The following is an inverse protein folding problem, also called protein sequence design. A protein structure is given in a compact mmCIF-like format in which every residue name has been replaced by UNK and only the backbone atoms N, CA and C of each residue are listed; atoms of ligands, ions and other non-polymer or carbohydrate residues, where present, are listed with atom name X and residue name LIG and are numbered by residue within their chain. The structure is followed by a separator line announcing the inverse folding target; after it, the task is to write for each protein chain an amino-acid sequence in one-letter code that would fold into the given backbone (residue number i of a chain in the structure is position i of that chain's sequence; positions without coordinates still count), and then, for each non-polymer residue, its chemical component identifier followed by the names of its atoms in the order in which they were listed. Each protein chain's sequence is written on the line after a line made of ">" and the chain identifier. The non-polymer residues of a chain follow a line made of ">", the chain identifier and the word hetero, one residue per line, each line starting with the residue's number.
data_IF_460001738455
#
_entry.id   IF_460001738455
#
_cell.length_a   1.000
_cell.length_b   1.000
_cell.length_c   1.000
_cell.angle_alpha   90.00
_cell.angle_beta   90.00
_cell.angle_gamma   90.00
#
_symmetry.space_group_name_H-M   'P 1'
#
loop_
_entity.id
_entity.type
_entity.pdbx_description
1 polymer ?
#
# COMPACT_ATOMS: atom_id res chain seq x y z
N UNK A 1 -7.57 -44.54 2.13
CA UNK A 1 -7.58 -43.26 1.24
C UNK A 1 -7.43 -42.19 1.78
N UNK A 2 -6.24 -41.70 2.29
CA UNK A 2 -6.51 -40.60 3.68
C UNK A 2 -5.45 -39.49 3.79
N UNK A 3 -5.60 -39.12 2.20
CA UNK A 3 -4.68 -38.12 1.69
C UNK A 3 -5.69 -36.86 0.79
N UNK A 4 -6.01 -36.07 1.49
CA UNK A 4 -6.93 -34.46 1.19
C UNK A 4 -6.79 -33.41 2.47
N UNK A 5 -6.73 -33.83 3.96
CA UNK A 5 -6.60 -32.80 4.97
C UNK A 5 -5.22 -31.90 4.96
N UNK A 6 -4.12 -32.55 4.63
CA UNK A 6 -2.70 -32.36 5.10
C UNK A 6 -2.82 -31.09 3.83
N UNK A 7 -2.76 -31.24 2.55
CA UNK A 7 -2.81 -30.26 1.45
C UNK A 7 -3.71 -28.99 1.74
N UNK A 8 -4.83 -29.11 2.24
CA UNK A 8 -5.72 -27.92 2.46
C UNK A 8 -5.16 -27.04 3.94
N UNK A 9 -5.19 -28.03 5.11
CA UNK A 9 -4.33 -27.22 6.07
C UNK A 9 -2.72 -26.50 5.50
N UNK A 10 -1.89 -26.99 4.58
CA UNK A 10 -0.91 -26.90 4.21
C UNK A 10 -0.52 -25.35 3.17
N UNK A 11 -1.61 -25.76 2.97
CA UNK A 11 -2.15 -24.58 1.91
C UNK A 11 -3.16 -22.94 2.96
N UNK A 12 -4.14 -23.40 3.71
CA UNK A 12 -4.10 -22.11 4.71
C UNK A 12 -3.16 -21.87 5.44
N UNK A 13 -2.12 -22.52 6.09
CA UNK A 13 -1.12 -22.37 7.07
C UNK A 13 -0.08 -21.06 6.19
N UNK A 14 -0.04 -21.52 4.80
CA UNK A 14 0.94 -20.86 3.98
C UNK A 14 0.02 -19.40 3.53
N UNK A 15 -1.44 -19.79 3.69
CA UNK A 15 -2.00 -18.27 3.35
C UNK A 15 -2.15 -17.14 4.57
N UNK A 16 -2.13 -17.99 5.67
CA UNK A 16 -1.91 -17.21 6.99
C UNK A 16 -0.24 -16.37 7.43
N UNK A 17 0.41 -17.45 6.86
CA UNK A 17 2.06 -16.65 6.95
C UNK A 17 2.29 -15.54 5.73
N UNK A 18 1.73 -15.75 4.87
CA UNK A 18 1.47 -14.78 3.92
C UNK A 18 1.27 -13.44 3.79
N UNK A 19 0.04 -12.91 5.02
CA UNK A 19 -0.82 -12.14 5.13
C UNK A 19 -1.50 -12.17 3.81
N UNK A 20 -2.97 -10.99 4.23
CA UNK A 20 -3.71 -11.11 3.21
C UNK A 20 -3.35 -10.86 1.60
N UNK A 21 -2.78 -11.47 0.97
CA UNK A 21 -1.69 -11.05 -0.36
C UNK A 21 -3.22 -10.05 -1.43
N UNK A 22 -3.22 -8.76 -1.86
CA UNK A 22 -4.39 -8.26 -2.62
C UNK A 22 -3.75 -9.00 -4.10
N UNK A 23 -4.70 -9.00 -4.98
CA UNK A 23 -4.43 -9.40 -6.05
C UNK A 23 -4.31 -8.10 -6.99
N UNK A 24 -2.83 -8.06 -7.87
CA UNK A 24 -2.67 -7.28 -8.61
C UNK A 24 -4.01 -7.01 -9.69
N UNK A 25 -4.66 -5.44 -9.36
CA UNK A 25 -5.73 -5.34 -10.34
C UNK A 25 -7.11 -5.42 -10.13
N UNK A 26 -6.93 -5.65 -8.75
CA UNK A 26 -8.49 -5.80 -8.15
C UNK A 26 -8.40 -4.36 -6.85
N UNK A 27 -9.39 -3.33 -7.46
CA UNK A 27 -10.47 -2.78 -6.59
C UNK A 27 -9.94 -2.56 -5.26
N UNK A 28 -9.00 -1.46 -4.87
CA UNK A 28 -8.88 -1.87 -2.88
C UNK A 28 -10.18 -1.12 -2.74
N UNK A 29 -11.54 -0.60 -3.26
CA UNK A 29 -12.76 -0.78 -2.39
C UNK A 29 -13.76 -2.19 -3.31
N UNK A 30 -13.34 -2.91 -3.35
CA UNK A 30 -13.81 -4.04 -3.60
C UNK A 30 -13.17 -5.51 -3.08
N UNK A 31 -11.98 -4.97 -2.49
CA UNK A 31 -11.30 -6.35 -1.71
C UNK A 31 -11.29 -6.55 -0.96
N UNK A 32 -11.57 -8.03 0.06
CA UNK A 32 -11.92 -7.79 1.49
C UNK A 32 -10.19 -8.20 2.20
N UNK A 33 -9.09 -7.72 1.28
CA UNK A 33 -8.02 -7.57 2.03
C UNK A 33 -7.62 -6.10 1.60
N UNK A 34 -6.69 -5.34 2.20
CA UNK A 34 -5.81 -4.28 2.13
C UNK A 34 -4.75 -5.06 2.96
N UNK A 35 -3.66 -4.64 1.02
CA UNK A 35 -2.11 -5.24 1.23
C UNK A 35 -1.26 -3.99 1.03
N UNK A 36 -0.02 -3.94 2.14
CA UNK A 36 1.06 -3.27 1.97
C UNK A 36 0.83 -1.84 1.85
N UNK A 37 -0.53 -1.43 3.06
CA UNK A 37 -1.01 -0.39 3.03
C UNK A 37 0.34 0.95 4.09
N UNK A 38 0.60 1.56 2.82
CA UNK A 38 1.65 2.74 3.61
C UNK A 38 1.30 3.19 4.87
N UNK A 39 2.13 3.20 5.42
CA UNK A 39 1.57 3.78 6.75
C UNK A 39 2.43 4.94 7.88
N UNK A 40 2.66 6.17 7.90
CA UNK A 40 3.53 6.73 8.41
C UNK A 40 3.12 7.07 10.27
N UNK A 41 3.87 6.87 11.14
CA UNK A 41 3.60 6.95 12.50
C UNK A 41 3.53 8.53 12.48
N UNK A 42 2.49 9.38 13.72
CA UNK A 42 2.33 10.60 14.35
C UNK A 42 2.23 10.62 15.37
N UNK A 43 3.74 11.41 16.42
CA UNK A 43 3.16 11.86 17.66
C UNK A 43 2.41 13.10 17.39
N UNK A 44 1.77 13.26 17.55
CA UNK A 44 0.79 14.21 17.77
C UNK A 44 0.75 15.19 19.36
N UNK A 45 0.44 16.68 19.21
CA UNK A 45 0.59 17.33 20.28
C UNK A 45 -0.27 17.09 21.29
N UNK A 46 0.39 17.11 22.57
CA UNK A 46 -0.59 16.18 23.98
C UNK A 46 -0.50 14.57 23.90
N UNK A 47 -0.22 13.96 23.17
CA UNK A 47 -0.20 12.58 22.94
C UNK A 47 1.28 12.21 23.79
N UNK A 48 0.90 10.83 24.33
CA UNK A 48 2.23 10.20 24.51
C UNK A 48 2.91 9.03 23.82
N UNK A 49 2.28 8.24 22.80
CA UNK A 49 2.43 7.86 21.97
C UNK A 49 2.34 7.65 20.68
N UNK A 50 2.52 7.69 19.55
CA UNK A 50 2.43 7.63 18.06
C UNK A 50 1.51 7.05 17.36
N UNK A 51 0.92 7.41 16.76
CA UNK A 51 -0.42 6.44 16.09
C UNK A 51 -0.13 6.66 14.79
N UNK A 52 -0.83 5.79 13.78
CA UNK A 52 -1.05 5.69 13.06
C UNK A 52 -2.26 5.56 12.00
N UNK A 53 -2.41 5.83 11.58
CA UNK A 53 -4.15 5.44 10.70
C UNK A 53 -4.23 4.78 9.51
N UNK A 54 -4.84 3.66 9.68
CA UNK A 54 -4.97 2.55 8.48
C UNK A 54 -6.77 3.44 7.64
N UNK A 55 -6.15 3.28 6.46
CA UNK A 55 -7.91 3.76 5.67
C UNK A 55 -9.08 2.53 6.13
N UNK A 56 -8.94 1.25 6.23
CA UNK A 56 -10.68 0.72 6.73
C UNK A 56 -10.53 -0.06 7.94
N UNK A 57 -11.37 -0.51 8.71
CA UNK A 57 -10.95 -1.20 10.13
C UNK A 57 -11.20 -2.39 10.08
N UNK A 58 -9.57 -3.01 10.43
CA UNK A 58 -8.94 -4.61 10.21
C UNK A 58 -10.38 -5.64 11.03
N UNK A 59 -10.55 -6.82 10.25
CA UNK A 59 -11.53 -7.68 10.86
C UNK A 59 -10.70 -8.45 11.42
N UNK A 60 -9.88 -8.75 11.80
CA UNK A 60 -8.77 -9.55 12.62
C UNK A 60 -7.41 -9.15 12.35
N UNK A 61 -6.51 -9.72 13.10
CA UNK A 61 -5.05 -9.63 12.73
C UNK A 61 -4.52 -8.77 12.22
N UNK A 62 -3.52 -7.83 11.94
CA UNK A 62 -2.79 -6.93 11.42
C UNK A 62 -1.51 -7.47 11.31
N UNK A 63 -0.93 -7.37 10.14
CA UNK A 63 0.60 -7.51 10.31
C UNK A 63 1.53 -6.65 9.46
N UNK A 64 2.59 -6.06 10.19
CA UNK A 64 3.28 -5.03 10.17
C UNK A 64 4.89 -5.49 9.23
N UNK A 65 4.98 -4.88 8.31
CA UNK A 65 6.36 -5.17 7.90
C UNK A 65 7.18 -3.75 7.90
N UNK A 66 8.57 -3.67 7.89
CA UNK A 66 9.47 -2.66 7.14
C UNK A 66 9.35 -2.43 5.42
N UNK A 67 9.19 -1.92 4.75
CA UNK A 67 8.81 -1.65 3.25
C UNK A 67 9.84 -2.92 2.63
N UNK A 68 11.09 -3.18 2.78
CA UNK A 68 11.78 -4.03 2.11
C UNK A 68 11.43 -5.83 2.08
N UNK A 69 10.47 -6.01 3.12
CA UNK A 69 9.58 -6.81 3.51
C UNK A 69 10.58 -8.26 4.36
N UNK A 70 11.91 -7.57 4.92
CA UNK A 70 12.65 -8.40 5.43
C UNK A 70 12.47 -8.79 6.79
N UNK A 71 11.70 -7.49 7.76
CA UNK A 71 11.22 -7.09 9.07
C UNK A 71 9.91 -7.43 9.52
N UNK A 72 10.20 -7.68 10.14
CA UNK A 72 8.76 -7.95 10.92
C UNK A 72 8.24 -7.36 12.29
N UNK A 73 7.28 -6.16 12.55
CA UNK A 73 7.51 -5.93 13.81
C UNK A 73 6.42 -6.72 14.64
N UNK A 74 6.26 -6.48 15.98
CA UNK A 74 5.37 -7.76 16.69
C UNK A 74 4.41 -6.90 17.56
N UNK A 75 3.48 -7.55 17.65
CA UNK A 75 2.18 -7.01 18.66
C UNK A 75 2.87 -6.84 20.13
N UNK A 76 2.58 -6.09 20.76
CA UNK A 76 2.71 -5.98 21.98
C UNK A 76 3.86 -5.41 22.31
N UNK A 77 5.20 -5.40 21.31
CA UNK A 77 6.33 -5.53 21.63
C UNK A 77 6.50 -3.76 20.75
N UNK A 78 6.31 -3.43 19.19
CA UNK A 78 6.25 -2.78 18.86
C UNK A 78 5.56 -1.71 18.72
N UNK A 79 3.99 -2.59 18.08
CA UNK A 79 2.67 -1.66 18.34
C UNK A 79 1.77 -2.25 19.08
N UNK A 80 0.39 -1.69 19.41
CA UNK A 80 -0.43 -2.48 20.05
C UNK A 80 -2.08 -1.94 18.70
N UNK A 81 -2.87 -2.87 19.09
CA UNK A 81 -3.59 -2.34 17.83
C UNK A 81 -5.19 -2.95 18.76
N UNK A 82 -6.10 -2.08 19.05
CA UNK A 82 -7.90 -1.95 19.49
C UNK A 82 -8.81 -2.69 18.27
N UNK A 83 -8.61 -4.08 18.46
CA UNK A 83 -9.98 -4.55 17.63
C UNK A 83 -11.01 -3.57 17.24
N UNK A 84 -11.53 -3.38 16.10
CA UNK A 84 -12.47 -2.85 15.89
C UNK A 84 -12.16 -0.63 15.45
N UNK A 85 -11.08 -0.63 15.86
CA UNK A 85 -10.39 0.48 15.06
C UNK A 85 -9.38 0.58 13.80
N UNK A 86 -9.11 2.09 13.26
CA UNK A 86 -8.11 1.99 12.50
C UNK A 86 -7.01 2.81 12.87
N UNK A 87 -6.89 2.73 13.98
CA UNK A 87 -5.55 3.30 15.03
C UNK A 87 -4.53 2.33 15.48
N UNK A 88 -3.33 2.03 14.81
CA UNK A 88 -2.50 1.84 15.42
C UNK A 88 -1.34 2.46 16.54
N UNK A 89 -1.71 1.99 17.84
CA UNK A 89 -0.40 2.96 18.41
C UNK A 89 1.24 2.18 18.65
N UNK A 90 2.18 3.30 18.52
CA UNK A 90 3.18 2.69 18.84
C UNK A 90 3.38 2.26 20.25
N UNK A 91 4.41 1.00 20.83
CA UNK A 91 4.83 0.97 22.35
C UNK A 91 6.21 1.79 22.56
N UNK A 92 6.04 2.19 23.57
CA UNK A 92 7.69 3.53 24.37
C UNK A 92 8.60 2.53 23.62
N UNK A 93 9.11 1.50 23.49
CA UNK A 93 10.20 0.36 23.15
C UNK A 93 10.20 0.72 21.57
N UNK A 94 9.01 0.74 21.15
CA UNK A 94 8.99 0.29 19.22
C UNK A 94 10.28 0.87 18.52
N UNK A 95 10.69 -0.17 17.69
CA UNK A 95 11.07 -0.29 16.74
C UNK A 95 10.57 0.58 15.50
N UNK A 96 10.00 0.88 15.36
CA UNK A 96 8.75 1.43 14.07
C UNK A 96 9.06 3.36 14.23
N UNK A 97 9.57 3.89 13.11
CA UNK A 97 10.04 5.10 12.81
C UNK A 97 8.72 5.79 12.98
N UNK A 98 8.59 7.42 13.53
CA UNK A 98 7.41 7.99 13.42
C UNK A 98 8.24 9.52 13.64
N UNK A 99 7.21 10.57 13.18
CA UNK A 99 7.46 11.90 13.35
C UNK A 99 6.56 12.72 14.04
N UNK A 100 6.94 13.66 14.73
CA UNK A 100 6.27 14.86 15.29
C UNK A 100 5.42 15.49 14.62
N UNK A 101 4.34 15.91 15.15
CA UNK A 101 3.53 17.14 14.50
C UNK A 101 4.40 18.12 13.98
N UNK A 102 5.07 18.37 15.10
CA UNK A 102 6.03 19.32 14.88
C UNK A 102 7.13 19.38 13.47
N UNK A 103 7.44 17.80 13.85
CA UNK A 103 8.35 17.50 12.50
C UNK A 103 7.57 17.49 10.96
N UNK A 104 6.37 17.03 11.09
CA UNK A 104 5.55 17.59 9.88
C UNK A 104 5.16 18.60 9.35
N UNK A 105 4.97 19.67 9.96
CA UNK A 105 5.19 21.37 9.61
C UNK A 105 6.47 21.81 9.99
N UNK A 106 7.55 21.41 9.08
CA UNK A 106 8.72 22.13 9.39
C UNK A 106 8.76 23.90 9.35
N UNK A 107 9.67 24.57 10.12
CA UNK A 107 9.33 25.93 9.96
C UNK A 107 9.65 26.39 8.14
N UNK A 108 9.20 27.24 7.96
CA UNK A 108 9.56 28.57 7.19
C UNK A 108 11.01 28.20 6.64
N UNK A 109 11.46 28.29 5.12
CA UNK A 109 12.63 27.80 4.50
C UNK A 109 13.76 26.47 5.19
N UNK A 110 12.64 25.50 6.04
CA UNK A 110 13.64 24.01 5.98
C UNK A 110 13.81 23.41 4.85
N UNK A 111 14.90 22.90 4.78
CA UNK A 111 15.39 22.04 3.29
C UNK A 111 14.25 21.16 3.19
N UNK A 112 13.35 20.46 3.72
CA UNK A 112 12.21 19.75 3.39
C UNK A 112 10.89 20.27 3.58
N UNK A 113 10.76 21.52 2.91
CA UNK A 113 9.53 21.94 3.60
C UNK A 113 9.11 22.31 1.81
N UNK A 114 7.75 21.88 1.35
CA UNK A 114 6.59 22.11 0.60
C UNK A 114 5.68 22.92 0.58
N UNK A 115 5.25 23.67 0.70
CA UNK A 115 3.91 24.49 1.19
C UNK A 115 3.57 23.71 2.42
N UNK A 116 4.54 24.38 3.39
CA UNK A 116 4.76 24.24 4.92
C UNK A 116 4.40 22.50 5.50
N UNK A 117 4.32 21.72 4.49
CA UNK A 117 4.23 20.59 4.90
C UNK A 117 5.81 19.97 4.70
N UNK A 118 6.24 19.10 5.30
CA UNK A 118 7.45 17.99 5.36
C UNK A 118 7.28 17.59 3.93
N UNK A 119 8.32 17.95 3.24
CA UNK A 119 8.36 17.07 1.70
C UNK A 119 9.90 16.73 1.68
N UNK A 120 9.79 15.82 0.62
CA UNK A 120 11.13 14.80 0.68
C UNK A 120 10.72 13.95 -0.64
N UNK A 121 11.71 13.66 -1.27
CA UNK A 121 11.80 12.63 -2.72
C UNK A 121 13.27 11.62 -2.28
N UNK A 122 12.96 10.82 -3.22
CA UNK A 122 13.71 9.28 -3.03
C UNK A 122 13.31 8.47 -1.28
N UNK A 123 14.02 8.10 -0.81
CA UNK A 123 14.46 6.88 0.14
C UNK A 123 13.31 7.44 1.73
N UNK A 124 13.48 8.73 1.62
CA UNK A 124 12.92 9.50 2.98
C UNK A 124 11.95 9.06 3.25
N UNK A 125 10.82 8.92 2.46
CA UNK A 125 9.30 8.37 3.33
C UNK A 125 9.41 6.94 2.85
N UNK A 126 10.21 6.10 2.24
CA UNK A 126 10.14 5.06 2.23
C UNK A 126 10.70 4.36 3.73
N UNK A 127 11.91 4.85 4.56
CA UNK A 127 12.24 4.72 5.72
C UNK A 127 11.52 5.35 6.35
N UNK A 128 10.76 6.05 6.77
CA UNK A 128 10.02 5.96 7.78
C UNK A 128 8.55 5.54 8.23
N UNK A 129 7.51 4.73 7.02
CA UNK A 129 6.71 4.13 6.81
C UNK A 129 7.12 2.87 6.41
N UNK A 130 6.32 1.83 7.35
CA UNK A 130 5.85 0.66 7.56
C UNK A 130 4.86 0.16 6.75
N UNK A 131 4.75 -1.12 5.94
CA UNK A 131 3.55 -1.73 5.38
C UNK A 131 2.94 -2.62 6.17
N UNK A 132 1.24 -2.13 6.16
CA UNK A 132 0.35 -2.84 7.37
C UNK A 132 -0.84 -3.58 6.03
N UNK A 133 -0.82 -4.74 6.24
CA UNK A 133 -1.54 -5.85 5.60
C UNK A 133 -2.77 -6.06 6.75
N UNK A 134 -3.89 -6.32 6.17
CA UNK A 134 -4.78 -6.95 7.06
C UNK A 134 -6.28 -7.01 6.02
N UNK A 135 -6.85 -8.05 6.59
CA UNK A 135 -8.24 -8.30 6.37
C UNK A 135 -9.13 -7.08 7.21
N UNK A 136 -10.38 -6.53 6.04
CA UNK A 136 -11.59 -5.97 6.50
C UNK A 136 -12.76 -6.10 6.03
N UNK A 137 -13.32 -5.73 7.13
CA UNK A 137 -15.07 -6.03 6.67
C UNK A 137 -15.16 -5.41 5.55
N UNK A 138 -15.97 -5.96 4.49
CA UNK A 138 -16.39 -4.98 3.22
C UNK A 138 -17.91 -4.28 3.22
N UNK A 139 -17.56 -3.11 4.39
CA UNK A 139 -18.32 -1.96 4.52
C UNK A 139 -18.62 -1.42 3.06
N UNK A 140 -19.50 -0.68 2.02
CA UNK A 140 -19.84 -0.20 1.12
C UNK A 140 -18.90 0.54 0.65
N UNK A 141 -18.33 1.16 0.11
CA UNK A 141 -17.09 1.69 -0.56
C UNK A 141 -18.13 3.26 -0.70
N UNK A 142 -17.61 4.47 0.20
CA UNK A 142 -18.81 5.62 0.52
C UNK A 142 -18.65 6.41 -0.76
N UNK A 143 -18.15 6.36 -1.87
CA UNK A 143 -17.78 6.62 -3.41
C UNK A 143 -18.82 5.78 -4.17
N UNK A 144 -19.33 6.54 -5.22
CA UNK A 144 -20.01 5.57 -6.12
C UNK A 144 -19.42 5.59 -7.17
N UNK A 145 -19.37 3.99 -7.59
CA UNK A 145 -17.92 3.52 -8.65
C UNK A 145 -18.70 3.50 -10.01
N UNK A 146 -19.68 4.33 -11.11
CA UNK A 146 -19.96 4.25 -12.54
C UNK A 146 -19.12 3.91 -13.12
N UNK A 147 -18.75 2.87 -13.92
CA UNK A 147 -17.40 2.86 -14.99
C UNK A 147 -18.15 2.80 -16.10
N UNK A 148 -17.82 3.43 -17.03
CA UNK A 148 -17.88 4.30 -18.53
C UNK A 148 -17.02 3.39 -19.56
N UNK A 149 -17.29 2.21 -19.60
CA UNK A 149 -16.58 1.37 -20.59
C UNK A 149 -17.15 1.85 -22.02
N UNK A 150 -18.34 2.21 -22.72
CA UNK A 150 -18.53 3.13 -23.72
C UNK A 150 -17.45 4.56 -24.13
N UNK A 151 -16.49 4.85 -23.21
CA UNK A 151 -15.84 5.53 -23.47
C UNK A 151 -14.40 5.15 -24.30
N UNK A 152 -14.74 3.83 -23.58
CA UNK A 152 -13.32 3.26 -24.07
C UNK A 152 -13.32 1.86 -24.67
N UNK A 153 -14.87 2.00 -26.09
CA UNK A 153 -14.60 0.78 -26.81
C UNK A 153 -13.58 0.59 -27.58
N UNK A 154 -13.00 1.22 -28.13
CA UNK A 154 -11.94 0.93 -29.42
C UNK A 154 -10.56 -0.05 -28.45
N UNK A 155 -10.06 0.39 -27.50
CA UNK A 155 -8.92 0.20 -26.54
C UNK A 155 -9.39 -0.97 -25.90
N UNK A 156 -10.90 -1.29 -25.48
CA UNK A 156 -11.54 -2.34 -24.96
C UNK A 156 -11.82 -3.37 -25.78
N UNK A 157 -11.78 -3.57 -27.15
CA UNK A 157 -11.95 -4.39 -28.28
C UNK A 157 -11.04 -4.65 -28.14
N UNK A 158 -9.90 -4.05 -28.27
CA UNK A 158 -8.35 -4.38 -28.77
C UNK A 158 -7.70 -5.08 -27.46
N UNK A 159 -8.09 -4.69 -26.35
CA UNK A 159 -7.34 -5.02 -24.89
C UNK A 159 -8.13 -7.20 -25.49
N UNK A 160 -9.40 -7.00 -25.48
CA UNK A 160 -10.43 -8.59 -25.51
C UNK A 160 -9.95 -9.58 -26.94
N UNK A 161 -9.48 -8.75 -27.43
CA UNK A 161 -9.08 -9.19 -28.90
C UNK A 161 -7.24 -9.54 -28.70
N UNK A 162 -6.80 -9.36 -27.84
CA UNK A 162 -5.52 -9.35 -27.28
C UNK A 162 -4.47 -8.78 -27.72
N UNK A 163 -4.89 -7.70 -28.65
CA UNK A 163 -3.73 -6.86 -29.84
C UNK A 163 -3.27 -5.89 -28.79
N UNK A 164 -1.82 -5.39 -29.40
CA UNK A 164 -0.98 -4.55 -28.67
C UNK A 164 -1.65 -3.31 -28.01
N UNK A 165 -1.72 -2.72 -27.52
CA UNK A 165 -2.25 -0.84 -27.16
C UNK A 165 -0.77 -0.47 -26.54
N UNK A 166 -0.82 1.05 -26.83
CA UNK A 166 0.45 1.88 -26.61
C UNK A 166 -0.24 2.66 -25.49
N UNK A 167 0.07 2.92 -24.08
CA UNK A 167 -0.06 3.28 -22.91
C UNK A 167 0.80 4.39 -23.06
N UNK A 168 -0.01 5.68 -22.75
CA UNK A 168 0.89 7.36 -22.60
C UNK A 168 0.23 7.96 -21.44
N UNK A 169 1.09 7.97 -20.35
CA UNK A 169 0.56 9.36 -19.08
C UNK A 169 1.51 10.16 -19.26
N UNK A 170 0.51 11.02 -18.75
CA UNK A 170 1.24 12.40 -19.34
C UNK A 170 0.52 12.74 -17.54
N UNK A 171 1.52 13.82 -16.98
CA UNK A 171 1.58 14.30 -15.98
C UNK A 171 2.21 14.69 -15.38
N UNK A 172 2.45 15.45 -14.03
CA UNK A 172 3.76 15.67 -12.90
C UNK A 172 4.43 14.71 -12.27
N UNK A 173 5.25 15.03 -11.20
CA UNK A 173 6.47 14.38 -10.45
C UNK A 173 5.31 12.33 -10.08
N UNK A 174 4.41 12.91 -9.54
CA UNK A 174 3.73 11.31 -9.57
C UNK A 174 3.83 10.35 -11.00
N UNK A 175 3.08 11.35 -11.92
CA UNK A 175 3.28 10.30 -13.48
C UNK A 175 4.87 10.08 -13.47
N UNK A 176 5.72 10.98 -13.52
CA UNK A 176 7.25 10.47 -13.75
C UNK A 176 7.76 9.31 -12.27
N UNK A 177 7.12 9.40 -11.13
CA UNK A 177 7.71 8.24 -10.37
C UNK A 177 7.76 8.72 -9.40
N UNK A 178 8.54 9.83 -8.85
CA UNK A 178 9.09 10.20 -7.79
C UNK A 178 8.08 9.88 -6.49
N UNK A 179 9.29 8.91 -5.54
CA UNK A 179 8.29 7.96 -4.12
C UNK A 179 8.49 6.49 -4.76
N UNK A 180 8.14 6.29 -5.71
CA UNK A 180 8.39 4.70 -6.27
C UNK A 180 9.16 4.43 -5.96
N UNK A 181 9.49 2.84 -5.05
CA UNK A 181 10.32 2.21 -4.73
C UNK A 181 11.52 2.12 -5.84
N UNK A 182 11.10 1.54 -6.82
CA UNK A 182 11.83 1.21 -8.09
C UNK A 182 11.87 2.28 -8.92
N UNK A 183 11.60 3.60 -8.62
CA UNK A 183 12.00 4.96 -9.23
C UNK A 183 14.13 5.21 -8.57
N UNK A 184 14.60 5.62 -9.89
CA UNK A 184 16.11 5.71 -9.88
C UNK A 184 16.07 6.79 -8.53
N UNK A 185 15.76 7.86 -8.42
CA UNK A 185 16.01 8.74 -7.24
C UNK A 185 14.91 7.90 -5.69
N UNK A 186 14.71 6.57 -5.63
CA UNK A 186 14.42 5.68 -4.34
C UNK A 186 15.30 4.73 -4.50
N UNK A 187 15.53 3.85 -5.32
CA UNK A 187 16.30 2.40 -5.23
C UNK A 187 16.43 1.77 -4.25
N UNK A 188 15.03 1.34 -3.60
CA UNK A 188 14.28 0.81 -2.31
C UNK A 188 13.96 -0.21 -2.97
N UNK A 189 14.36 -1.62 -1.94
CA UNK A 189 13.52 -2.60 -1.88
C UNK A 189 11.84 -2.65 -1.68
N UNK A 190 10.74 -3.16 -2.39
CA UNK A 190 10.64 -4.31 -2.87
C UNK A 190 10.77 -3.73 -4.37
N UNK A 191 11.16 -2.33 -4.78
CA UNK A 191 11.64 -2.20 -6.34
C UNK A 191 10.20 -2.05 -7.27
N UNK A 192 9.07 -1.14 -6.56
CA UNK A 192 8.17 -1.59 -7.27
C UNK A 192 8.07 -0.70 -8.22
N UNK A 193 7.73 -0.71 -9.46
CA UNK A 193 7.32 0.29 -10.08
C UNK A 193 6.40 1.65 -10.34
N UNK A 194 6.94 2.36 -10.80
CA UNK A 194 5.71 3.97 -11.04
C UNK A 194 4.35 3.11 -11.65
N UNK A 195 3.52 4.13 -10.68
CA UNK A 195 2.29 3.72 -10.86
C UNK A 195 1.83 3.52 -12.56
N UNK A 196 2.05 4.38 -13.59
CA UNK A 196 1.93 3.90 -15.22
C UNK A 196 2.41 2.25 -15.28
N UNK A 197 3.64 2.27 -15.27
CA UNK A 197 3.80 0.39 -15.57
C UNK A 197 3.12 -0.25 -14.85
N UNK A 198 2.15 -0.19 -12.99
CA UNK A 198 1.82 -0.82 -12.97
C UNK A 198 0.27 -0.86 -13.60
N UNK A 199 -0.14 0.11 -14.08
CA UNK A 199 -1.84 0.32 -14.53
C UNK A 199 -1.01 -0.71 -16.22
N UNK A 200 -0.26 -0.63 -17.10
CA UNK A 200 0.44 -0.98 -17.90
C UNK A 200 0.60 -2.95 -18.05
N UNK A 201 1.24 -3.37 -16.61
CA UNK A 201 1.38 -4.79 -15.98
C UNK A 201 -0.10 -5.41 -15.82
N UNK A 202 -0.98 -4.59 -15.18
CA UNK A 202 -2.28 -4.93 -14.95
C UNK A 202 -3.14 -5.23 -16.13
N UNK A 203 -3.10 -4.42 -17.10
CA UNK A 203 -3.55 -4.78 -18.25
C UNK A 203 -3.13 -5.56 -19.10
N UNK A 204 -1.82 -6.00 -18.94
CA UNK A 204 -1.43 -6.84 -19.68
C UNK A 204 -1.21 -7.54 -19.27
N UNK A 205 -1.25 -8.04 -17.76
CA UNK A 205 -1.81 -9.60 -17.02
C UNK A 205 -3.57 -9.86 -17.07
N UNK A 206 -4.03 -9.14 -17.29
CA UNK A 206 -5.69 -9.31 -17.60
C UNK A 206 -6.01 -9.73 -18.75
N UNK A 207 -5.66 -8.97 -19.76
CA UNK A 207 -6.13 -9.70 -21.03
C UNK A 207 -4.88 -10.45 -22.27
N UNK A 208 -3.82 -10.43 -21.54
CA UNK A 208 -2.73 -11.32 -22.52
C UNK A 208 -2.23 -10.36 -23.25
N UNK A 209 -2.22 -8.94 -23.47
CA UNK A 209 -1.90 -7.92 -24.79
C UNK A 209 -0.84 -7.39 -23.83
N UNK A 210 0.08 -7.11 -25.25
CA UNK A 210 1.24 -6.66 -25.07
C UNK A 210 1.13 -5.20 -24.63
N UNK A 211 0.91 -4.77 -23.76
CA UNK A 211 0.98 -3.19 -23.42
C UNK A 211 2.38 -2.56 -23.46
N UNK A 212 2.41 -1.36 -23.99
CA UNK A 212 3.72 -0.85 -24.04
C UNK A 212 3.60 0.43 -23.83
#
# INVERSE_FOLDING_TARGET
>A
MMLKADEASDKADKLEKSGPGMVLGEPLWTSPASDKEPVLFILEEGKQLATGKLLFIPSDKIWIDHPDQKFHYEEGKDYTWKPGTKIIELTPNSRIPFKTHAQMMPPKGSPNMFASVLHSEGRFFHDLQVQVSYWRKTDPWPVPYKPQPERLKRVLAKLRAKQPIKLVALGDSITQGFNASGFEQALAAPFQPCYPQLVANTLQKRFGSKVT
#
